data_IF_176136710061
#
_entry.id   IF_176136710061
#
_cell.length_a   1.000
_cell.length_b   1.000
_cell.length_c   1.000
_cell.angle_alpha   90.00
_cell.angle_beta   90.00
_cell.angle_gamma   90.00
#
_symmetry.space_group_name_H-M   'P 1'
#
loop_
_entity.id
_entity.type
_entity.pdbx_description
1 polymer ?
#
# COMPACT_ATOMS: atom_id res chain seq x y z
N UNK A 1 -12.66 -11.24 9.99
CA UNK A 1 -13.46 -10.85 9.01
C UNK A 1 -15.24 -11.43 9.11
N UNK A 2 -16.33 -10.81 8.72
CA UNK A 2 -17.11 -11.16 8.96
C UNK A 2 -18.21 -11.23 7.56
N UNK A 3 -17.51 -11.03 6.55
CA UNK A 3 -17.70 -11.20 4.97
C UNK A 3 -16.81 -11.38 3.99
N UNK A 4 -17.02 -12.45 2.93
CA UNK A 4 -16.10 -12.81 2.27
C UNK A 4 -16.99 -12.45 1.25
N UNK A 5 -16.51 -12.11 -0.26
CA UNK A 5 -17.05 -11.95 -1.52
C UNK A 5 -15.53 -12.13 -2.67
N UNK A 6 -16.19 -12.83 -3.76
CA UNK A 6 -15.82 -13.20 -5.12
C UNK A 6 -16.17 -13.17 -6.35
N UNK A 7 -15.65 -13.54 -7.31
CA UNK A 7 -16.50 -13.70 -8.52
C UNK A 7 -17.90 -14.78 -8.43
N UNK A 8 -18.17 -14.90 -9.46
CA UNK A 8 -19.15 -15.81 -9.42
C UNK A 8 -19.15 -17.20 -9.42
N UNK A 9 -17.93 -17.47 -9.71
CA UNK A 9 -16.72 -18.86 -10.12
C UNK A 9 -17.37 -18.98 -8.39
N UNK A 10 -17.22 -18.70 -7.99
CA UNK A 10 -16.70 -18.91 -6.24
C UNK A 10 -17.84 -18.44 -5.40
N UNK A 11 -19.24 -17.77 -5.54
CA UNK A 11 -20.08 -17.75 -4.95
C UNK A 11 -21.09 -18.55 -4.59
N UNK A 12 -21.68 -18.69 -3.39
CA UNK A 12 -22.01 -20.13 -3.00
C UNK A 12 -21.13 -20.89 -2.09
N UNK A 13 -20.16 -21.06 -2.30
CA UNK A 13 -19.11 -21.73 -1.74
C UNK A 13 -19.23 -21.32 -0.14
N UNK A 14 -18.29 -22.50 0.87
CA UNK A 14 -17.69 -22.09 1.92
C UNK A 14 -16.11 -21.49 1.37
N UNK A 15 -15.58 -20.71 1.87
CA UNK A 15 -14.70 -20.04 2.00
C UNK A 15 -13.65 -20.79 1.53
N UNK A 16 -13.23 -22.08 2.83
CA UNK A 16 -12.49 -22.85 3.09
C UNK A 16 -12.10 -24.04 1.80
N UNK A 17 -13.54 -24.27 1.22
CA UNK A 17 -13.52 -24.69 -0.21
C UNK A 17 -13.42 -23.90 -1.09
N UNK A 18 -13.67 -22.49 -2.02
CA UNK A 18 -13.51 -21.80 -2.58
C UNK A 18 -11.61 -21.39 -2.69
N UNK A 19 -10.87 -21.20 -1.56
CA UNK A 19 -9.50 -20.93 -1.20
C UNK A 19 -8.71 -22.34 -1.30
N UNK A 20 -9.26 -23.29 -1.66
CA UNK A 20 -8.73 -24.75 -0.82
C UNK A 20 -7.11 -25.13 -1.84
N UNK A 21 -7.34 -25.00 -3.41
CA UNK A 21 -6.07 -25.01 -4.44
C UNK A 21 -5.06 -23.65 -4.16
N UNK A 22 -5.72 -22.19 -3.48
CA UNK A 22 -4.52 -21.51 -3.51
C UNK A 22 -3.75 -20.93 -2.08
N UNK A 23 -4.78 -21.82 -1.03
CA UNK A 23 -4.16 -21.26 0.24
C UNK A 23 -3.03 -21.64 1.43
N UNK A 24 -1.93 -20.80 0.51
CA UNK A 24 -0.30 -21.28 0.60
C UNK A 24 -0.14 -21.09 1.77
N UNK A 25 -0.88 -20.19 2.64
CA UNK A 25 -0.13 -19.49 3.84
C UNK A 25 0.16 -20.82 5.08
N UNK A 26 1.39 -21.08 5.35
CA UNK A 26 1.44 -22.05 6.24
C UNK A 26 0.71 -21.95 7.65
N UNK A 27 -0.51 -20.92 8.50
CA UNK A 27 -1.09 -21.26 8.86
C UNK A 27 -2.94 -21.81 8.43
N UNK A 28 -3.59 -22.12 9.24
CA UNK A 28 -4.97 -22.74 9.01
C UNK A 28 -5.78 -21.30 8.86
N UNK A 29 -6.77 -21.48 7.74
CA UNK A 29 -7.74 -20.68 8.22
C UNK A 29 -8.16 -20.60 8.81
N UNK A 30 -8.62 -19.10 9.57
CA UNK A 30 -9.14 -19.18 11.22
C UNK A 30 -10.94 -19.87 10.93
N UNK A 31 -10.90 -20.26 12.02
CA UNK A 31 -12.40 -21.32 11.81
C UNK A 31 -13.52 -19.89 11.94
N UNK A 32 -13.52 -19.07 12.43
CA UNK A 32 -14.75 -17.94 12.22
C UNK A 32 -15.07 -17.71 10.95
N UNK A 33 -13.56 -17.77 9.85
CA UNK A 33 -13.54 -17.52 8.82
C UNK A 33 -14.06 -18.53 7.48
N UNK A 34 -13.14 -20.04 8.11
CA UNK A 34 -13.53 -20.99 6.79
C UNK A 34 -14.88 -21.77 6.30
N UNK A 35 -15.81 -21.22 7.23
CA UNK A 35 -17.17 -21.67 6.87
C UNK A 35 -18.30 -20.11 6.33
N UNK A 36 -17.56 -19.20 5.97
CA UNK A 36 -17.92 -17.95 5.76
C UNK A 36 -18.55 -18.23 4.21
N UNK A 37 -19.87 -18.33 3.86
CA UNK A 37 -20.09 -18.54 2.35
C UNK A 37 -19.59 -17.23 1.24
N UNK A 38 -18.86 -17.08 0.92
CA UNK A 38 -19.02 -16.81 -0.92
C UNK A 38 -19.76 -15.86 -1.22
N UNK A 39 -20.02 -14.64 -0.73
CA UNK A 39 -20.65 -14.18 -1.89
C UNK A 39 -20.60 -13.34 -3.58
N UNK A 40 -21.23 -13.24 -4.07
CA UNK A 40 -21.14 -12.78 -5.03
C UNK A 40 -20.31 -11.11 -4.90
N UNK A 41 -19.17 -10.41 -5.33
CA UNK A 41 -18.25 -9.32 -5.67
C UNK A 41 -19.31 -8.68 -6.10
N UNK A 42 -19.45 -8.63 -7.41
CA UNK A 42 -21.04 -8.05 -7.89
C UNK A 42 -22.02 -7.22 -7.50
N UNK A 43 -22.37 -7.70 -6.36
CA UNK A 43 -23.77 -7.07 -5.43
C UNK A 43 -23.08 -6.57 -4.45
N UNK A 44 -23.16 -5.86 -4.51
CA UNK A 44 -22.44 -4.76 -2.84
C UNK A 44 -23.55 -5.02 -1.75
N UNK A 45 -24.70 -5.08 -2.29
CA UNK A 45 -25.89 -4.77 -1.22
C UNK A 45 -26.13 -6.22 -0.61
N UNK A 46 -25.12 -7.20 -0.61
CA UNK A 46 -24.81 -8.48 0.26
C UNK A 46 -24.19 -8.51 1.30
N UNK A 47 -23.03 -7.14 1.52
CA UNK A 47 -22.60 -6.68 2.42
C UNK A 47 -23.13 -5.82 3.65
N UNK A 48 -24.52 -5.68 3.04
CA UNK A 48 -24.74 -4.53 4.05
C UNK A 48 -25.20 -5.39 5.27
N UNK A 49 -24.94 -4.43 6.45
CA UNK A 49 -25.18 -5.24 7.96
C UNK A 49 -24.41 -6.14 8.26
N UNK A 50 -23.26 -6.88 7.05
CA UNK A 50 -22.26 -7.57 7.40
C UNK A 50 -20.91 -7.02 7.61
N UNK A 51 -20.80 -6.12 7.04
CA UNK A 51 -19.50 -5.25 7.46
C UNK A 51 -19.48 -3.74 7.53
N UNK A 52 -18.33 -3.40 8.27
CA UNK A 52 -18.11 -1.47 8.43
C UNK A 52 -17.64 -1.31 7.23
N UNK A 53 -16.55 -1.79 6.64
CA UNK A 53 -15.75 -1.89 5.43
C UNK A 53 -15.48 -2.92 4.47
N UNK A 54 -14.71 -2.65 3.57
CA UNK A 54 -14.45 -3.83 2.87
C UNK A 54 -12.59 -3.40 2.75
N UNK A 55 -11.88 -4.77 2.24
CA UNK A 55 -10.70 -4.65 1.89
C UNK A 55 -10.84 -5.09 0.28
N UNK A 56 -10.28 -4.53 -0.68
CA UNK A 56 -10.75 -4.76 -2.22
C UNK A 56 -8.79 -5.37 -2.76
N UNK A 57 -9.26 -6.71 -2.75
CA UNK A 57 -7.72 -7.13 -3.86
C UNK A 57 -8.05 -7.92 -4.53
N UNK A 58 -9.25 -7.68 -5.63
CA UNK A 58 -9.84 -7.83 -6.86
C UNK A 58 -8.88 -7.67 -7.85
N UNK A 59 -8.68 -8.88 -9.02
CA UNK A 59 -7.63 -8.48 -9.71
C UNK A 59 -8.83 -8.68 -10.98
N UNK A 60 -8.77 -7.99 -11.80
CA UNK A 60 -9.49 -7.94 -12.99
C UNK A 60 -8.97 -5.90 -13.88
N UNK A 61 -10.16 -6.10 -14.77
CA UNK A 61 -9.87 -4.71 -15.16
C UNK A 61 -9.99 -3.07 -14.56
N UNK A 62 -8.77 -2.58 -14.71
CA UNK A 62 -9.06 -1.12 -13.74
C UNK A 62 -10.51 -0.76 -14.00
N UNK A 63 -11.55 -0.16 -15.20
CA UNK A 63 -12.28 -0.01 -14.90
C UNK A 63 -13.45 -0.68 -14.37
N UNK A 64 -13.32 -1.95 -14.47
CA UNK A 64 -14.33 -2.63 -13.75
C UNK A 64 -14.00 -2.64 -11.84
N UNK A 65 -12.59 -2.65 -11.91
CA UNK A 65 -12.15 -2.23 -10.00
C UNK A 65 -12.82 -1.30 -9.90
N UNK A 66 -13.05 0.03 -10.61
CA UNK A 66 -13.26 1.39 -10.36
C UNK A 66 -15.28 1.48 -9.95
N UNK A 67 -15.64 0.31 -11.28
CA UNK A 67 -16.87 1.09 -11.18
C UNK A 67 -17.27 -0.19 -10.42
N UNK A 68 -16.70 -1.24 -9.46
CA UNK A 68 -16.89 -2.11 -8.38
C UNK A 68 -16.80 -1.48 -6.88
N UNK A 69 -15.80 -0.71 -7.00
CA UNK A 69 -15.35 -0.18 -5.89
C UNK A 69 -16.33 0.95 -5.78
N UNK A 70 -16.49 1.87 -6.08
CA UNK A 70 -17.64 3.28 -6.40
C UNK A 70 -19.23 2.48 -6.02
N UNK A 71 -19.22 1.01 -6.48
CA UNK A 71 -20.45 0.63 -6.24
C UNK A 71 -20.62 0.09 -4.59
N UNK A 72 -19.78 -0.71 -3.85
CA UNK A 72 -20.02 -0.80 -2.67
C UNK A 72 -19.54 1.01 -1.80
N UNK A 73 -18.90 2.19 -2.22
CA UNK A 73 -18.93 3.40 -1.63
C UNK A 73 -20.57 3.64 -2.00
N UNK A 74 -21.29 3.56 -2.93
CA UNK A 74 -22.40 3.91 -2.96
C UNK A 74 -23.08 3.00 -1.98
N UNK A 75 -23.26 2.15 -1.78
CA UNK A 75 -23.91 1.29 -0.65
C UNK A 75 -23.51 1.73 0.89
N UNK A 76 -23.10 2.59 0.60
CA UNK A 76 -22.50 3.65 2.28
C UNK A 76 -21.54 2.47 3.21
N UNK A 77 -20.34 1.71 2.10
CA UNK A 77 -19.94 0.84 2.71
C UNK A 77 -18.14 1.56 2.24
N UNK A 78 -17.38 1.47 3.50
CA UNK A 78 -16.09 2.30 3.03
C UNK A 78 -14.89 1.12 2.05
N UNK A 79 -14.64 1.62 1.61
CA UNK A 79 -13.59 0.21 0.45
C UNK A 79 -12.16 1.01 0.58
N UNK A 80 -11.36 -0.01 1.46
CA UNK A 80 -9.75 0.09 0.92
C UNK A 80 -9.20 -0.55 0.15
N UNK A 81 -8.73 0.12 -0.63
CA UNK A 81 -8.43 -0.96 -1.91
C UNK A 81 -6.59 -1.71 -1.98
N UNK A 82 -6.14 -2.69 -2.19
CA UNK A 82 -5.07 -2.64 -2.56
C UNK A 82 -4.69 -2.74 -3.85
N UNK A 83 -6.11 -2.39 -4.67
CA UNK A 83 -5.64 -2.38 -6.41
C UNK A 83 -5.15 -0.88 -6.83
N UNK A 84 -4.58 -1.07 -8.09
CA UNK A 84 -4.11 0.35 -8.34
C UNK A 84 -4.91 1.01 -9.47
N UNK A 85 -6.01 0.70 -9.06
CA UNK A 85 -7.05 1.14 -10.65
C UNK A 85 -7.40 2.87 -9.77
N UNK A 86 -7.48 3.19 -8.59
CA UNK A 86 -8.22 4.12 -8.03
C UNK A 86 -6.67 5.44 -7.65
N UNK A 87 -5.52 4.51 -7.90
CA UNK A 87 -4.47 5.33 -7.17
C UNK A 87 -4.25 6.85 -7.68
N UNK A 88 -4.43 7.10 -8.91
CA UNK A 88 -4.62 8.49 -9.59
C UNK A 88 -6.14 9.29 -9.76
N UNK A 89 -6.49 8.39 -9.44
CA UNK A 89 -8.30 9.09 -9.22
C UNK A 89 -8.38 10.46 -7.90
N UNK A 90 -8.60 11.33 -8.63
CA UNK A 90 -8.18 13.32 -7.95
C UNK A 90 -8.63 13.10 -6.48
N UNK A 91 -9.98 12.81 -6.09
CA UNK A 91 -10.43 12.65 -4.71
C UNK A 91 -10.15 11.33 -4.00
N UNK A 92 -9.21 10.50 -4.42
CA UNK A 92 -8.78 9.06 -3.95
C UNK A 92 -7.56 9.46 -3.24
N UNK A 93 -7.83 8.95 -1.92
CA UNK A 93 -6.50 9.37 -1.04
C UNK A 93 -5.43 7.69 -1.17
N UNK A 94 -4.51 8.25 -1.64
CA UNK A 94 -3.50 6.80 -1.60
C UNK A 94 -2.82 7.04 -0.05
N UNK A 95 -2.70 6.08 0.96
CA UNK A 95 -2.65 6.17 2.16
C UNK A 95 -0.96 5.37 2.59
N UNK A 96 0.22 6.33 3.25
CA UNK A 96 0.32 5.22 3.98
C UNK A 96 0.36 6.24 5.38
N UNK A 97 -0.63 5.91 6.12
CA UNK A 97 -1.11 6.31 7.09
C UNK A 97 -0.35 6.87 8.29
N UNK A 98 1.57 6.63 8.51
CA UNK A 98 2.05 7.05 9.39
C UNK A 98 2.67 8.32 8.39
N UNK A 99 2.62 8.73 7.29
CA UNK A 99 3.51 9.97 6.81
C UNK A 99 2.10 10.94 5.89
N UNK A 100 0.91 10.49 5.62
CA UNK A 100 -0.30 11.51 5.15
C UNK A 100 -1.64 11.13 5.56
N UNK A 101 -1.50 10.96 6.50
CA UNK A 101 -3.13 11.09 7.32
C UNK A 101 -4.06 12.32 6.56
N UNK A 102 -3.65 13.45 6.36
CA UNK A 102 -4.28 14.68 6.35
C UNK A 102 -4.68 14.39 4.70
N UNK A 103 -4.51 13.25 3.93
CA UNK A 103 -4.92 13.33 2.86
C UNK A 103 -6.23 12.64 2.87
N UNK A 104 -6.52 11.98 4.00
CA UNK A 104 -8.11 11.73 4.44
C UNK A 104 -8.77 13.06 4.57
N UNK A 105 -8.87 14.03 3.99
CA UNK A 105 -9.82 15.13 3.94
C UNK A 105 -10.58 15.43 2.98
N UNK A 106 -9.59 14.91 1.38
CA UNK A 106 -9.99 14.58 0.34
C UNK A 106 -11.17 13.96 0.05
N UNK A 107 -11.92 12.63 0.92
CA UNK A 107 -12.92 12.15 1.08
C UNK A 107 -14.38 13.06 1.32
N UNK A 108 -14.22 14.03 2.01
CA UNK A 108 -15.67 15.41 2.35
C UNK A 108 -16.18 15.24 0.55
N UNK A 109 -14.85 15.49 -0.14
CA UNK A 109 -14.52 15.91 -1.79
C UNK A 109 -15.08 14.74 -2.42
N UNK A 110 -14.73 13.68 -2.17
CA UNK A 110 -14.77 12.68 -2.91
C UNK A 110 -16.38 11.96 -2.68
N UNK A 111 -16.88 12.14 -1.44
CA UNK A 111 -18.51 12.35 -0.75
C UNK A 111 -19.31 13.05 -1.64
N UNK A 112 -19.10 14.32 -2.06
CA UNK A 112 -19.77 15.35 -2.58
C UNK A 112 -19.66 14.99 -3.85
N UNK A 113 -18.94 14.67 -4.43
CA UNK A 113 -18.43 14.61 -5.79
C UNK A 113 -19.01 13.64 -6.60
N UNK A 114 -19.13 12.06 -5.30
CA UNK A 114 -20.03 11.09 -5.99
C UNK A 114 -21.56 10.87 -5.21
N UNK A 115 -21.71 11.66 -4.58
CA UNK A 115 -23.25 11.88 -3.77
C UNK A 115 -22.79 10.22 -2.15
N UNK A 116 -21.79 10.13 -2.57
CA UNK A 116 -21.52 9.15 -0.91
C UNK A 116 -22.11 9.61 0.25
N UNK A 117 -23.05 9.03 1.15
CA UNK A 117 -23.52 9.29 2.23
C UNK A 117 -22.20 9.15 3.21
N UNK A 118 -21.87 7.52 3.45
CA UNK A 118 -20.89 6.90 4.44
C UNK A 118 -19.97 6.02 3.83
N UNK A 119 -19.69 6.06 2.52
CA UNK A 119 -18.96 5.22 1.85
C UNK A 119 -17.43 5.88 1.13
N UNK A 120 -16.94 5.64 0.80
CA UNK A 120 -15.64 6.43 0.69
C UNK A 120 -14.28 5.34 0.04
N UNK A 121 -13.71 5.35 -0.86
CA UNK A 121 -12.82 5.11 -2.04
C UNK A 121 -11.26 5.50 -1.17
N UNK A 122 -10.71 4.65 0.14
CA UNK A 122 -9.08 4.95 -0.22
C UNK A 122 -8.42 4.11 -0.63
N UNK A 123 -6.96 4.04 -1.59
CA UNK A 123 -5.86 2.89 -1.97
C UNK A 123 -4.77 2.73 -1.15
N UNK A 124 -4.44 1.78 -1.18
CA UNK A 124 -2.95 1.63 -0.84
C UNK A 124 -2.01 1.86 -1.85
N UNK A 125 -0.64 2.40 -1.51
CA UNK A 125 0.68 2.64 -3.20
C UNK A 125 1.20 0.95 -2.96
N UNK A 126 1.98 1.06 -3.93
CA UNK A 126 2.77 -0.14 -4.48
C UNK A 126 4.05 -0.47 -3.37
N UNK A 127 3.43 -1.71 -3.22
CA UNK A 127 3.98 -2.50 -2.21
C UNK A 127 5.87 -2.05 -2.13
N UNK A 128 6.11 -2.06 -3.14
CA UNK A 128 8.23 -1.64 -2.94
C UNK A 128 8.35 0.40 -2.19
N UNK A 129 7.28 0.85 -2.48
CA UNK A 129 7.57 2.01 -1.64
C UNK A 129 7.17 2.01 -0.27
N UNK A 130 6.53 0.92 0.55
CA UNK A 130 6.65 0.95 1.70
C UNK A 130 7.21 0.51 2.63
N UNK A 131 8.56 0.40 1.86
CA UNK A 131 10.02 -0.27 2.05
C UNK A 131 10.86 0.84 3.25
N UNK A 132 10.30 2.04 2.35
CA UNK A 132 11.62 3.52 2.54
C UNK A 132 10.98 4.23 2.43
N UNK A 133 9.99 4.65 2.16
CA UNK A 133 8.84 6.29 2.79
C UNK A 133 8.59 6.49 3.97
N UNK A 134 8.63 5.57 4.69
CA UNK A 134 8.59 6.14 6.25
C UNK A 134 9.65 6.55 6.36
N UNK A 135 11.10 5.74 6.26
CA UNK A 135 12.37 6.34 6.85
C UNK A 135 12.78 7.65 6.32
N UNK A 136 12.10 7.29 4.78
CA UNK A 136 12.44 9.25 4.18
C UNK A 136 11.86 10.23 4.38
N UNK A 137 10.28 9.71 5.13
CA UNK A 137 9.90 10.66 5.37
C UNK A 137 10.02 11.26 6.96
N UNK A 138 10.32 10.26 7.84
CA UNK A 138 11.09 10.81 8.91
C UNK A 138 11.92 11.91 8.85
N UNK A 139 13.18 11.97 7.54
CA UNK A 139 14.25 12.72 7.53
C UNK A 139 13.57 13.98 7.10
N UNK A 140 12.37 14.41 6.24
CA UNK A 140 11.95 15.80 5.88
C UNK A 140 11.42 15.83 6.59
N UNK A 141 10.77 15.27 7.63
CA UNK A 141 9.95 15.93 8.85
C UNK A 141 10.84 16.37 9.90
N UNK A 142 11.89 15.96 10.29
CA UNK A 142 12.83 16.23 10.92
C UNK A 142 13.84 17.52 10.26
N UNK A 143 13.58 17.87 9.17
CA UNK A 143 14.06 19.24 8.78
C UNK A 143 15.13 19.15 7.80
N UNK A 144 15.23 17.86 7.22
CA UNK A 144 16.45 17.36 6.27
C UNK A 144 16.04 16.85 5.08
N UNK A 145 15.09 18.30 4.02
CA UNK A 145 14.86 18.55 2.75
C UNK A 145 15.84 17.17 1.76
N UNK A 146 14.95 16.61 0.96
CA UNK A 146 15.22 15.57 -0.22
C UNK A 146 15.53 16.51 -1.47
N UNK A 147 16.28 16.31 -2.24
CA UNK A 147 16.49 16.15 -3.31
C UNK A 147 16.25 15.76 -4.29
N UNK A 148 17.35 14.90 -4.48
CA UNK A 148 16.53 13.59 -5.46
C UNK A 148 17.32 12.31 -4.24
N UNK A 149 16.26 11.57 -5.32
CA UNK A 149 16.29 10.20 -4.57
C UNK A 149 16.76 8.65 -5.60
N UNK A 150 17.92 8.06 -5.23
CA UNK A 150 17.82 6.81 -6.45
C UNK A 150 17.49 5.58 -5.34
N UNK A 151 16.83 4.67 -6.40
CA UNK A 151 15.85 3.45 -5.23
C UNK A 151 16.34 2.23 -6.30
N UNK A 152 16.74 1.48 -5.92
CA UNK A 152 17.05 -0.14 -6.52
C UNK A 152 16.70 -0.99 -5.97
N UNK A 153 15.81 -1.59 -5.88
CA UNK A 153 14.55 -2.44 -5.04
C UNK A 153 14.61 -4.08 -5.89
N UNK A 154 14.67 -4.72 -4.70
CA UNK A 154 14.50 -6.43 -4.50
C UNK A 154 13.64 -7.00 -4.23
N UNK A 155 12.64 -6.69 -5.26
CA UNK A 155 11.13 -7.72 -4.85
C UNK A 155 11.45 -9.25 -4.83
N UNK A 156 10.47 -9.51 -3.95
CA UNK A 156 10.20 -10.64 -3.65
C UNK A 156 8.94 -11.31 -4.45
N UNK A 157 9.15 -12.70 -4.63
CA UNK A 157 8.57 -13.85 -5.65
C UNK A 157 6.64 -13.54 -5.46
N UNK A 158 6.70 -13.29 -3.79
CA UNK A 158 5.40 -12.90 -3.70
C UNK A 158 4.26 -11.77 -3.97
N UNK A 159 5.42 -10.86 -4.38
CA UNK A 159 4.55 -9.14 -4.59
C UNK A 159 4.54 -9.68 -6.04
N UNK A 160 4.18 -10.12 -7.13
CA UNK A 160 4.26 -11.17 -8.09
C UNK A 160 2.21 -12.07 -8.33
N UNK A 161 2.07 -12.32 -6.86
CA UNK A 161 0.51 -12.89 -7.11
C UNK A 161 0.75 -14.00 -7.13
N UNK A 162 0.06 -14.98 -7.22
CA UNK A 162 -0.46 -16.49 -7.50
C UNK A 162 -0.61 -16.31 -8.77
N UNK A 163 0.05 -17.89 -9.33
CA UNK A 163 0.63 -18.46 -9.53
C UNK A 163 2.12 -17.87 -9.02
N UNK A 164 2.41 -16.64 -9.43
CA UNK A 164 4.21 -16.24 -9.31
C UNK A 164 4.63 -16.24 -10.42
N UNK A 165 6.05 -16.17 -10.59
CA UNK A 165 7.00 -16.03 -11.54
C UNK A 165 7.13 -17.22 -11.77
N UNK A 166 7.42 -17.40 -13.80
CA UNK A 166 7.93 -19.43 -13.39
C UNK A 166 9.09 -19.51 -13.15
N UNK A 167 9.20 -20.71 -12.70
CA UNK A 167 10.53 -21.20 -11.79
C UNK A 167 11.60 -20.98 -12.76
N UNK A 168 11.66 -20.58 -13.98
CA UNK A 168 13.24 -20.78 -14.49
C UNK A 168 13.56 -19.56 -15.16
N UNK A 169 12.55 -18.35 -14.65
CA UNK A 169 13.27 -17.10 -14.53
C UNK A 169 13.14 -17.08 -13.62
N UNK A 170 13.56 -17.61 -11.83
CA UNK A 170 13.89 -17.24 -10.64
C UNK A 170 14.67 -17.67 -10.47
N UNK A 171 14.81 -19.35 -10.65
CA UNK A 171 15.67 -20.23 -9.89
C UNK A 171 16.93 -19.54 -10.78
N UNK A 172 18.31 -19.82 -10.05
CA UNK A 172 19.97 -19.15 -10.44
C UNK A 172 19.67 -18.00 -11.45
N UNK A 173 18.77 -16.66 -10.98
CA UNK A 173 18.48 -15.54 -11.70
C UNK A 173 17.72 -14.49 -10.58
N UNK A 174 18.49 -13.51 -11.64
CA UNK A 174 17.12 -12.39 -11.27
C UNK A 174 16.68 -11.52 -12.44
N UNK A 175 15.36 -11.17 -12.72
CA UNK A 175 14.32 -10.28 -13.48
C UNK A 175 14.73 -9.02 -13.22
N UNK A 176 15.65 -8.43 -14.38
CA UNK A 176 16.34 -7.35 -14.01
C UNK A 176 15.47 -5.89 -14.30
N UNK A 177 14.03 -6.32 -14.51
CA UNK A 177 13.03 -5.27 -14.87
C UNK A 177 11.58 -5.98 -14.62
N UNK A 178 10.80 -4.69 -13.62
CA UNK A 178 9.35 -5.25 -13.35
C UNK A 178 8.47 -4.53 -14.51
N UNK A 179 7.68 -4.85 -15.55
CA UNK A 179 6.86 -3.58 -16.25
C UNK A 179 5.82 -2.81 -15.15
N UNK A 180 6.30 -1.13 -15.66
CA UNK A 180 5.28 -0.61 -14.77
C UNK A 180 5.73 -0.21 -13.64
N UNK A 181 6.73 -1.16 -13.01
CA UNK A 181 7.00 -0.76 -11.25
C UNK A 181 8.23 0.52 -11.01
N UNK A 182 9.05 0.79 -12.15
CA UNK A 182 9.91 1.85 -11.86
C UNK A 182 9.11 3.01 -12.11
N UNK A 183 8.40 3.39 -12.76
CA UNK A 183 7.07 4.59 -13.37
C UNK A 183 5.85 4.60 -12.13
N UNK A 184 6.13 3.45 -11.01
CA UNK A 184 4.86 3.92 -10.00
C UNK A 184 6.03 4.49 -8.72
N UNK A 185 7.11 3.68 -9.07
CA UNK A 185 8.23 4.18 -7.58
C UNK A 185 8.40 5.28 -7.88
N UNK A 186 8.56 5.97 -8.81
CA UNK A 186 9.14 7.64 -9.36
C UNK A 186 7.85 8.58 -8.91
N UNK A 187 6.63 7.92 -9.54
CA UNK A 187 5.14 9.20 -9.33
C UNK A 187 4.33 9.16 -7.70
N UNK A 188 4.44 7.56 -7.62
CA UNK A 188 3.24 7.72 -6.16
C UNK A 188 4.41 8.31 -5.28
N UNK A 189 5.62 7.90 -5.36
CA UNK A 189 6.11 9.07 -3.98
C UNK A 189 5.60 10.15 -3.85
N UNK A 190 5.84 11.27 -5.30
CA UNK A 190 5.26 12.38 -5.13
C UNK A 190 4.18 12.81 -4.60
N UNK A 191 2.84 11.54 -4.96
CA UNK A 191 1.29 12.10 -4.36
C UNK A 191 1.25 11.71 -3.18
N UNK A 192 2.19 11.03 -2.38
CA UNK A 192 2.20 10.36 -0.96
C UNK A 192 2.65 11.88 0.14
N UNK A 193 4.02 12.21 -0.53
CA UNK A 193 4.14 13.79 -0.17
C UNK A 193 3.64 14.99 -0.33
N UNK A 194 2.81 14.70 -0.99
CA UNK A 194 1.81 15.65 -2.04
C UNK A 194 0.96 16.26 -0.64
N UNK A 195 0.17 17.13 -1.02
CA UNK A 195 -0.63 18.10 -0.02
C UNK A 195 -2.00 18.36 -0.48
N UNK A 196 -2.99 18.33 0.74
CA UNK A 196 -4.02 18.44 0.23
C UNK A 196 -4.56 19.80 0.32
N UNK A 197 -5.03 20.39 -1.06
CA UNK A 197 -5.05 21.73 -1.72
C UNK A 197 -6.26 21.58 -2.21
N UNK A 198 -6.98 22.62 -1.75
CA UNK A 198 -8.90 22.97 -2.52
C UNK A 198 -9.31 21.53 -2.68
N UNK A 199 -9.00 20.69 -1.54
CA UNK A 199 -10.02 19.35 -1.39
C UNK A 199 -9.49 17.91 -2.64
N UNK A 200 -8.44 18.56 -3.13
CA UNK A 200 -7.11 17.36 -3.96
C UNK A 200 -6.29 17.25 -3.32
N UNK A 201 -5.30 16.02 -3.62
CA UNK A 201 -4.31 16.13 -3.49
C UNK A 201 -2.76 16.44 -4.90
N UNK A 202 -2.15 17.84 -4.30
CA UNK A 202 -1.25 18.12 -5.07
C UNK A 202 -0.06 17.36 -4.95
N UNK A 203 0.80 17.19 -5.59
CA UNK A 203 2.26 16.08 -5.93
C UNK A 203 2.84 17.28 -5.31
N UNK A 204 4.04 16.40 -4.33
CA UNK A 204 5.25 17.19 -4.29
C UNK A 204 5.83 17.78 -5.21
N UNK A 205 7.39 18.67 -5.39
CA UNK A 205 7.96 18.26 -6.14
C UNK A 205 8.90 17.97 -6.49
N UNK A 206 8.96 17.49 -4.99
CA UNK A 206 10.42 16.39 -4.67
C UNK A 206 10.45 15.64 -3.86
N UNK A 207 11.00 14.64 -3.80
CA UNK A 207 12.57 14.26 -4.20
C UNK A 207 12.25 14.22 -5.78
N UNK A 208 13.10 14.39 -6.79
CA UNK A 208 13.28 13.98 -8.00
C UNK A 208 13.98 12.12 -8.04
N UNK A 209 13.28 11.43 -8.24
CA UNK A 209 13.13 9.81 -8.28
C UNK A 209 13.99 9.36 -9.29
N UNK A 210 14.73 8.37 -9.46
CA UNK A 210 15.06 7.53 -10.33
C UNK A 210 15.04 6.16 -9.69
N UNK A 211 14.33 5.54 -9.88
CA UNK A 211 14.32 3.38 -9.67
C UNK A 211 14.37 2.62 -10.84
N UNK A 212 15.04 1.68 -10.02
CA UNK A 212 15.17 0.21 -11.02
C UNK A 212 14.66 -0.66 -10.16
N UNK A 213 13.80 -1.40 -10.72
CA UNK A 213 12.80 -2.62 -9.91
C UNK A 213 13.26 -3.90 -10.40
N UNK A 214 13.88 -4.43 -9.32
CA UNK A 214 14.21 -5.73 -9.79
C UNK A 214 13.61 -7.08 -9.33
N UNK A 215 13.29 -8.00 -9.94
CA UNK A 215 12.52 -9.16 -9.10
C UNK A 215 13.54 -10.26 -8.53
N UNK A 216 13.75 -10.75 -6.92
CA UNK A 216 15.26 -11.22 -6.25
C UNK A 216 14.33 -13.04 -6.06
N UNK A 217 14.86 -14.03 -6.35
CA UNK A 217 14.72 -15.23 -5.66
C UNK A 217 14.17 -15.32 -4.15
N UNK A 218 13.26 -14.45 -3.58
CA UNK A 218 13.26 -14.46 -2.34
C UNK A 218 11.76 -14.45 -2.14
N UNK A 219 10.92 -15.50 -0.72
CA UNK A 219 9.96 -15.52 -1.15
C UNK A 219 9.11 -14.44 -0.86
N UNK A 220 9.31 -13.71 0.41
CA UNK A 220 8.31 -13.07 0.90
C UNK A 220 9.67 -11.65 1.49
N UNK A 221 9.07 -10.52 1.42
CA UNK A 221 9.84 -9.14 2.02
C UNK A 221 10.51 -8.55 0.74
N UNK A 222 10.13 -6.98 0.43
CA UNK A 222 10.81 -6.46 -0.48
C UNK A 222 11.84 -5.51 0.43
N UNK A 223 13.12 -5.51 -0.36
CA UNK A 223 14.27 -4.94 -0.06
C UNK A 223 14.48 -3.45 -0.86
N UNK A 224 14.96 -2.60 -0.35
CA UNK A 224 15.25 -1.02 -0.94
C UNK A 224 16.43 -0.87 -0.94
N UNK A 225 17.28 -0.57 -2.02
CA UNK A 225 18.99 -0.07 -1.62
C UNK A 225 18.85 1.49 -2.25
N UNK A 226 18.58 2.54 -0.90
CA UNK A 226 18.16 4.00 -1.42
C UNK A 226 19.27 4.38 -0.96
N UNK A 227 19.60 5.60 -1.90
CA UNK A 227 20.89 6.94 -1.81
C UNK A 227 19.88 7.88 -2.07
N UNK A 228 20.02 8.83 -1.21
CA UNK A 228 19.45 10.34 -0.88
C UNK A 228 20.69 11.27 -1.06
N UNK A 229 20.44 12.67 -2.02
CA UNK A 229 20.47 13.68 -1.82
C UNK A 229 19.98 14.34 -1.25
N UNK A 230 20.44 15.55 0.04
CA UNK A 230 19.78 16.33 0.80
C UNK A 230 19.91 17.75 -0.06
N UNK A 231 19.05 18.70 -0.26
CA UNK A 231 18.59 19.82 -0.19
C UNK A 231 19.59 20.78 0.79
N UNK A 232 20.36 19.99 1.18
CA UNK A 232 21.28 21.12 2.69
C UNK A 232 23.12 20.97 2.08
N UNK A 233 23.26 22.39 2.90
CA UNK A 233 24.89 22.62 2.55
C UNK A 233 25.56 21.28 3.37
N UNK A 234 26.99 20.74 3.70
CA UNK A 234 27.74 19.43 3.78
C UNK A 234 27.85 19.46 5.17
N UNK A 235 27.96 20.85 5.68
CA UNK A 235 27.84 21.14 7.28
C UNK A 235 26.82 21.09 7.58
N UNK A 236 25.28 21.06 7.46
CA UNK A 236 23.91 21.15 7.80
C UNK A 236 23.48 19.45 7.66
N UNK A 237 23.81 18.84 6.59
CA UNK A 237 23.15 17.32 6.66
C UNK A 237 23.45 16.42 8.33
N UNK A 238 22.58 15.10 7.89
CA UNK A 238 22.44 14.81 9.24
C UNK A 238 23.43 14.08 9.51
N UNK A 239 24.26 13.86 10.38
CA UNK A 239 25.42 12.69 10.71
C UNK A 239 24.51 11.45 11.13
N UNK A 240 25.39 10.42 10.75
CA UNK A 240 24.65 8.54 11.18
C UNK A 240 23.45 8.84 12.22
N UNK A 241 24.29 9.37 13.44
CA UNK A 241 24.00 9.16 14.47
C UNK A 241 22.44 10.05 15.05
N UNK A 242 22.32 11.12 14.27
CA UNK A 242 21.61 11.82 13.97
C UNK A 242 19.91 11.29 13.18
N UNK A 243 20.62 10.72 12.21
CA UNK A 243 19.57 9.84 10.93
C UNK A 243 18.84 8.80 11.72
N UNK A 244 19.47 8.25 12.97
CA UNK A 244 19.63 6.81 13.36
C UNK A 244 18.27 7.44 14.63
N UNK A 245 18.61 8.10 15.55
CA UNK A 245 17.89 9.02 16.61
C UNK A 245 16.72 9.14 15.84
N UNK A 246 16.78 9.97 14.87
CA UNK A 246 14.85 9.97 14.25
C UNK A 246 14.33 9.00 13.55
N UNK A 247 14.82 8.15 12.97
CA UNK A 247 14.55 6.78 12.50
C UNK A 247 13.49 5.96 13.99
N UNK A 248 14.54 6.34 14.78
CA UNK A 248 14.28 5.31 16.22
C UNK A 248 13.33 6.07 16.91
N UNK A 249 13.16 6.97 16.90
CA UNK A 249 12.08 7.93 17.64
C UNK A 249 11.07 8.29 17.20
N UNK A 250 10.56 7.80 15.46
CA UNK A 250 10.00 8.18 14.86
C UNK A 250 8.56 7.81 15.11
N UNK A 251 7.16 8.95 15.28
CA UNK A 251 6.19 8.17 15.39
C UNK A 251 4.76 9.24 14.82
N UNK A 252 4.04 8.83 14.54
CA UNK A 252 3.01 9.70 13.45
C UNK A 252 1.50 9.41 14.02
N UNK A 253 0.30 9.80 13.81
CA UNK A 253 -0.93 9.77 14.07
C UNK A 253 -1.36 8.29 14.31
N UNK A 254 -1.20 7.38 13.51
CA UNK A 254 -1.40 5.61 14.04
C UNK A 254 -0.97 5.69 15.27
N UNK A 255 0.08 5.89 15.76
CA UNK A 255 0.64 5.61 17.45
C UNK A 255 0.09 6.96 18.07
N UNK A 256 -0.10 7.79 18.00
CA UNK A 256 -0.61 8.75 19.16
C UNK A 256 -1.95 8.83 19.39
N UNK A 257 -2.81 8.01 18.19
CA UNK A 257 -3.90 7.42 18.61
C UNK A 257 -4.42 5.98 18.39
N UNK A 258 -2.87 5.25 19.17
CA UNK A 258 -3.14 4.05 19.85
C UNK A 258 -4.42 2.91 18.90
N UNK A 259 -4.09 3.04 17.57
CA UNK A 259 -4.73 2.38 16.67
C UNK A 259 -4.52 1.02 17.23
N UNK A 260 -5.42 -0.18 16.97
CA UNK A 260 -5.16 -1.40 17.06
C UNK A 260 -4.18 -2.11 16.46
N UNK A 261 -3.25 -1.69 15.04
CA UNK A 261 -2.74 -2.55 14.46
C UNK A 261 -1.44 -1.48 14.31
N UNK A 262 -1.37 -0.21 15.03
CA UNK A 262 -0.58 0.48 14.70
C UNK A 262 1.06 0.00 15.05
N UNK A 263 2.26 -0.51 14.54
CA UNK A 263 3.18 -1.02 15.15
C UNK A 263 3.74 -0.01 16.53
N UNK A 264 4.15 -0.10 17.54
CA UNK A 264 4.92 0.38 18.42
C UNK A 264 6.02 1.40 18.02
N UNK A 265 6.38 1.08 17.23
CA UNK A 265 7.69 1.81 16.11
C UNK A 265 7.99 1.31 14.94
N UNK A 266 7.67 2.60 14.39
CA UNK A 266 7.12 2.47 13.07
C UNK A 266 8.31 1.89 11.84
N UNK A 267 10.09 2.44 12.34
CA UNK A 267 10.62 2.58 12.12
C UNK A 267 11.47 1.43 12.80
N UNK A 268 12.12 0.36 12.84
CA UNK A 268 13.27 -0.42 13.00
C UNK A 268 14.49 -0.66 12.48
N UNK A 269 15.34 0.23 13.39
CA UNK A 269 17.06 0.18 13.12
C UNK A 269 17.29 -1.40 12.98
N UNK A 270 18.25 -1.79 12.49
CA UNK A 270 18.88 -3.18 12.71
C UNK A 270 20.57 -2.88 12.37
N UNK A 271 21.27 -3.46 13.31
CA UNK A 271 22.55 -3.53 13.31
C UNK A 271 23.10 -4.77 12.78
N UNK A 272 22.49 -5.81 12.64
CA UNK A 272 23.64 -7.14 11.93
C UNK A 272 23.40 -7.38 10.84
N UNK A 273 24.04 -7.41 10.67
CA UNK A 273 25.36 -7.24 9.02
C UNK A 273 24.54 -8.35 7.82
N UNK A 274 23.84 -9.56 8.71
CA UNK A 274 23.14 -10.47 7.92
C UNK A 274 21.66 -10.72 8.34
N UNK A 275 21.08 -9.74 8.54
CA UNK A 275 19.50 -9.50 9.16
C UNK A 275 18.89 -8.67 7.71
N UNK A 276 17.67 -9.10 7.19
CA UNK A 276 17.15 -7.40 6.83
C UNK A 276 16.24 -7.39 7.10
#
# INVERSE_FOLDING_TARGET
VTYVAASPRSAGKAYKDAVSSRWLIGANIPEGVADLVVEDANDPSKALGKCKFVFSALEMGKDEIKALEKAYAQEGIPVVSNASANRWTEDVPMLIPEINFAHLDVIAEQKKHNGFENGFVAVKPNCSLQTYMMPLHALIQAGYPVKRMIVTTLQATSGAGYPGVPSFDMIDNIVPFIGGEEEKTEKECLKILGSVVDGKIQNAEYPIVSSTCTRVPVIDGHTACVSLEFDLPEDKKPSLEEIEKIWTSYTSVPQELNLPSAPKQPIVVRHEENRP
#
